data_IF_007173905689
#
_entry.id   IF_007173905689
#
_cell.length_a   1.000
_cell.length_b   1.000
_cell.length_c   1.000
_cell.angle_alpha   90.00
_cell.angle_beta   90.00
_cell.angle_gamma   90.00
#
_symmetry.space_group_name_H-M   'P 1'
#
loop_
_entity.id
_entity.type
_entity.pdbx_description
1 polymer ?
#
# COMPACT_ATOMS: atom_id res chain seq x y z
N UNK A 1 -26.65 -53.93 28.75
CA UNK A 1 -25.51 -53.79 28.04
C UNK A 1 -25.63 -51.81 27.66
N UNK A 2 -24.42 -51.83 28.62
CA UNK A 2 -24.47 -49.83 28.15
C UNK A 2 -23.81 -49.76 26.97
N UNK A 3 -24.61 -49.21 25.95
CA UNK A 3 -24.40 -48.45 24.79
C UNK A 3 -23.01 -47.97 24.93
N UNK A 4 -21.92 -47.94 24.58
CA UNK A 4 -21.00 -46.66 23.94
C UNK A 4 -21.25 -45.39 23.67
N UNK A 5 -20.72 -44.48 24.50
CA UNK A 5 -21.08 -42.98 24.11
C UNK A 5 -20.31 -42.12 23.16
N UNK A 6 -20.90 -41.53 22.12
CA UNK A 6 -20.58 -40.81 21.07
C UNK A 6 -19.56 -39.91 21.18
N UNK A 7 -19.51 -39.55 22.35
CA UNK A 7 -18.65 -38.43 22.66
C UNK A 7 -16.84 -38.66 22.73
N UNK A 8 -16.62 -39.99 22.61
CA UNK A 8 -15.39 -40.73 22.50
C UNK A 8 -14.58 -40.24 21.28
N UNK A 9 -14.66 -40.63 20.31
CA UNK A 9 -14.60 -40.17 18.38
C UNK A 9 -14.45 -38.91 18.36
N UNK A 10 -15.01 -37.99 19.05
CA UNK A 10 -14.40 -36.26 18.36
C UNK A 10 -13.32 -36.30 19.01
N UNK A 11 -13.12 -36.72 20.12
CA UNK A 11 -11.74 -36.02 20.68
C UNK A 11 -10.60 -36.41 20.10
N UNK A 12 -10.83 -38.11 19.57
CA UNK A 12 -9.49 -38.96 18.70
C UNK A 12 -9.29 -37.90 17.93
N UNK A 13 -10.60 -37.55 16.80
CA UNK A 13 -10.20 -36.78 15.23
C UNK A 13 -9.59 -35.42 16.00
N UNK A 14 -9.79 -34.73 16.90
CA UNK A 14 -9.33 -33.53 17.09
C UNK A 14 -7.76 -33.80 17.43
N UNK A 15 -7.80 -34.82 18.35
CA UNK A 15 -6.36 -34.95 18.20
C UNK A 15 -5.26 -35.25 17.36
N UNK A 16 -5.86 -36.06 16.57
CA UNK A 16 -5.04 -36.55 15.49
C UNK A 16 -4.77 -35.08 14.31
N UNK A 17 -5.74 -34.46 14.00
CA UNK A 17 -5.87 -33.31 13.35
C UNK A 17 -4.91 -32.18 14.15
N UNK A 18 -4.38 -31.95 15.41
CA UNK A 18 -3.44 -31.35 16.17
C UNK A 18 -2.24 -31.82 16.17
N UNK A 19 -1.54 -33.26 15.93
CA UNK A 19 -0.73 -33.80 15.59
C UNK A 19 -0.21 -33.77 14.28
N UNK A 20 -0.62 -33.13 13.08
CA UNK A 20 -0.12 -32.79 12.06
C UNK A 20 0.35 -31.90 11.52
N UNK A 21 0.49 -30.92 12.07
CA UNK A 21 0.84 -29.52 11.97
C UNK A 21 2.82 -29.66 12.31
N UNK A 22 3.51 -30.75 11.21
CA UNK A 22 4.35 -30.34 11.20
C UNK A 22 4.94 -29.03 10.50
N UNK A 23 5.47 -28.06 11.68
CA UNK A 23 5.75 -26.98 11.12
C UNK A 23 7.19 -27.59 9.53
N UNK A 24 6.75 -27.45 8.23
CA UNK A 24 7.90 -27.85 7.64
C UNK A 24 8.62 -26.75 7.64
N UNK A 25 10.02 -26.85 7.98
CA UNK A 25 11.20 -25.67 8.06
C UNK A 25 11.46 -25.32 6.40
N UNK A 26 10.91 -24.52 6.35
CA UNK A 26 11.08 -24.13 4.79
C UNK A 26 12.23 -23.08 4.69
N UNK A 27 13.27 -23.34 3.60
CA UNK A 27 14.18 -22.37 4.10
C UNK A 27 13.87 -20.91 3.88
N UNK A 28 14.69 -20.23 4.92
CA UNK A 28 14.36 -19.25 4.60
C UNK A 28 15.01 -18.31 3.22
N UNK A 29 14.64 -17.50 2.46
CA UNK A 29 15.07 -16.86 1.11
C UNK A 29 15.73 -15.76 1.45
N UNK A 30 16.57 -14.78 0.79
CA UNK A 30 16.13 -13.56 0.69
C UNK A 30 16.05 -13.41 -0.84
N UNK A 31 14.95 -12.32 -1.49
CA UNK A 31 14.83 -11.62 -1.98
C UNK A 31 14.41 -10.50 -2.06
N UNK A 32 15.83 -9.79 -3.04
CA UNK A 32 16.35 -8.70 -3.93
C UNK A 32 14.93 -8.32 -4.41
N UNK A 33 14.62 -6.67 -4.51
CA UNK A 33 13.64 -6.09 -4.90
C UNK A 33 14.60 -4.81 -5.34
N UNK A 34 14.33 -4.60 -6.58
CA UNK A 34 14.32 -3.31 -7.03
C UNK A 34 14.13 -1.77 -7.10
N UNK A 35 14.61 -0.65 -6.83
CA UNK A 35 13.62 0.95 -7.07
C UNK A 35 12.71 0.38 -7.69
N UNK A 36 12.84 0.09 -8.82
CA UNK A 36 11.88 0.17 -10.08
C UNK A 36 10.78 -0.96 -9.88
N UNK A 37 10.61 -1.70 -9.01
CA UNK A 37 9.26 -2.65 -8.85
C UNK A 37 8.34 -2.29 -8.40
N UNK A 38 7.49 -2.80 -8.93
CA UNK A 38 5.32 -2.95 -8.94
C UNK A 38 5.15 -3.05 -7.39
N UNK A 39 6.17 -3.23 -6.51
CA UNK A 39 5.33 -3.73 -4.93
C UNK A 39 5.82 -2.80 -3.96
N UNK A 40 6.30 -1.25 -4.98
CA UNK A 40 6.74 -0.30 -4.43
C UNK A 40 5.68 0.86 -4.99
N UNK A 41 5.14 1.87 -3.65
CA UNK A 41 4.53 2.68 -3.83
C UNK A 41 5.05 3.85 -3.86
N UNK A 42 5.39 4.81 -4.62
CA UNK A 42 5.79 6.36 -4.29
C UNK A 42 4.41 7.38 -3.89
N UNK A 43 4.68 7.87 -3.18
CA UNK A 43 3.48 9.23 -3.03
C UNK A 43 4.20 10.64 -2.36
N UNK A 44 3.27 11.50 -2.76
CA UNK A 44 3.12 11.84 -4.14
C UNK A 44 4.02 11.68 -5.38
N UNK A 45 3.30 10.75 -6.38
CA UNK A 45 4.34 10.72 -7.77
C UNK A 45 5.03 12.02 -7.98
N UNK A 46 4.62 12.85 -8.06
CA UNK A 46 5.25 14.06 -8.23
C UNK A 46 6.30 14.56 -7.65
N UNK A 47 6.70 13.81 -6.82
CA UNK A 47 8.14 14.48 -5.52
C UNK A 47 8.87 13.36 -6.12
N UNK A 48 8.81 12.16 -6.53
CA UNK A 48 9.76 11.24 -6.80
C UNK A 48 10.19 11.33 -8.09
N UNK A 49 11.42 11.19 -8.72
CA UNK A 49 12.52 10.89 -9.33
C UNK A 49 13.12 9.73 -9.96
N UNK A 50 13.80 9.82 -10.86
CA UNK A 50 14.56 8.67 -11.12
C UNK A 50 15.87 9.31 -11.89
N UNK A 51 17.35 8.88 -12.32
CA UNK A 51 18.05 8.95 -12.14
C UNK A 51 17.98 9.74 -13.90
N UNK A 52 17.29 9.10 -14.91
CA UNK A 52 17.09 10.01 -16.07
C UNK A 52 16.34 11.40 -16.34
N UNK A 53 15.51 11.31 -14.56
CA UNK A 53 14.46 12.21 -14.90
C UNK A 53 15.69 13.69 -15.27
N UNK A 54 14.80 14.66 -16.08
CA UNK A 54 15.06 16.26 -16.25
C UNK A 54 14.50 16.81 -15.02
N UNK A 55 15.02 17.16 -13.67
CA UNK A 55 14.52 18.34 -12.60
C UNK A 55 16.54 18.81 -12.47
N UNK A 56 16.02 20.35 -12.31
CA UNK A 56 17.00 20.96 -11.78
C UNK A 56 17.03 21.39 -10.29
N UNK A 57 16.62 21.21 -9.75
CA UNK A 57 16.35 20.84 -7.91
C UNK A 57 16.74 19.38 -7.12
N UNK A 58 16.60 18.56 -8.11
CA UNK A 58 17.05 17.18 -7.78
C UNK A 58 18.20 16.69 -7.72
N UNK A 59 18.70 16.16 -6.46
CA UNK A 59 19.90 15.86 -5.99
C UNK A 59 19.91 14.43 -7.02
N UNK A 60 21.27 14.58 -7.97
CA UNK A 60 21.48 13.86 -9.31
C UNK A 60 22.53 12.62 -8.47
N UNK A 61 22.63 11.29 -8.93
CA UNK A 61 23.85 10.79 -8.60
C UNK A 61 24.59 10.56 -9.71
N UNK A 62 25.76 10.75 -10.51
CA UNK A 62 26.28 10.25 -11.69
C UNK A 62 26.38 8.20 -11.94
N UNK A 63 25.04 7.89 -12.11
CA UNK A 63 25.29 6.41 -11.98
C UNK A 63 26.50 5.29 -13.01
N UNK A 64 27.52 6.08 -14.00
CA UNK A 64 29.00 6.12 -14.17
C UNK A 64 29.36 6.00 -13.29
N UNK A 65 29.85 6.65 -12.26
CA UNK A 65 30.63 6.77 -11.28
C UNK A 65 30.23 6.01 -9.87
N UNK A 66 29.07 5.96 -9.55
CA UNK A 66 28.47 5.14 -8.45
C UNK A 66 27.94 3.52 -8.64
N UNK A 67 28.41 2.50 -7.62
CA UNK A 67 28.02 1.06 -7.76
C UNK A 67 26.51 1.39 -7.39
N UNK A 68 25.53 1.45 -8.21
CA UNK A 68 23.78 1.63 -7.56
C UNK A 68 23.75 -0.15 -8.48
N UNK A 69 22.98 -0.68 -7.68
CA UNK A 69 22.01 -1.80 -7.75
C UNK A 69 21.28 -1.49 -9.17
N UNK A 70 21.50 -2.57 -9.93
CA UNK A 70 21.11 -2.07 -10.99
C UNK A 70 21.31 -1.15 -13.05
N UNK A 71 21.79 -0.26 -12.07
CA UNK A 71 21.87 1.27 -12.27
C UNK A 71 21.00 1.98 -12.11
N UNK A 72 20.06 1.72 -11.45
CA UNK A 72 18.50 2.04 -11.00
C UNK A 72 18.79 2.96 -9.70
N UNK A 73 17.99 3.91 -9.35
CA UNK A 73 17.33 4.79 -8.34
C UNK A 73 16.08 5.76 -8.01
N UNK A 74 15.58 5.64 -7.24
CA UNK A 74 13.95 6.49 -7.06
C UNK A 74 14.77 7.21 -6.33
N UNK A 75 14.95 8.91 -6.51
CA UNK A 75 15.50 9.75 -5.34
C UNK A 75 13.85 10.23 -5.34
N UNK A 76 13.92 11.27 -4.37
CA UNK A 76 13.04 12.24 -3.60
C UNK A 76 13.45 13.30 -2.64
N UNK A 77 12.84 14.36 -2.52
CA UNK A 77 13.21 15.20 -2.32
C UNK A 77 11.77 16.36 -1.69
N UNK A 78 12.01 16.51 0.01
CA UNK A 78 10.83 17.17 0.59
C UNK A 78 11.32 18.42 0.73
N UNK A 79 11.47 19.35 -0.50
CA UNK A 79 11.42 20.67 -0.36
C UNK A 79 10.53 21.68 0.54
N UNK A 80 10.53 22.07 1.63
CA UNK A 80 9.33 23.56 1.76
C UNK A 80 9.29 24.33 0.39
N UNK A 81 8.58 24.39 -0.15
CA UNK A 81 8.59 25.99 -1.15
C UNK A 81 9.19 27.23 -0.26
N UNK A 82 10.16 27.60 -1.11
CA UNK A 82 11.11 28.60 -0.73
C UNK A 82 10.21 29.91 -0.56
N UNK A 83 10.15 30.37 1.05
CA UNK A 83 9.27 31.56 1.06
C UNK A 83 9.49 32.45 -0.24
N UNK A 84 8.44 33.05 -0.74
CA UNK A 84 7.70 33.83 -2.08
C UNK A 84 8.49 34.80 -1.72
N UNK A 85 8.87 35.27 -2.71
CA UNK A 85 9.91 37.03 -2.57
C UNK A 85 8.75 38.01 -2.48
N UNK A 86 7.36 37.69 -2.58
CA UNK A 86 6.21 38.82 -2.27
C UNK A 86 6.14 39.04 -1.03
N UNK A 87 6.61 38.20 0.00
CA UNK A 87 6.63 38.06 1.67
C UNK A 87 7.21 39.29 2.17
N UNK A 88 8.68 39.55 1.29
CA UNK A 88 9.42 40.70 1.20
C UNK A 88 8.98 41.76 1.42
N UNK A 89 7.87 42.38 0.57
CA UNK A 89 7.31 43.88 0.10
C UNK A 89 6.28 44.27 1.30
N UNK A 90 6.36 44.07 2.53
CA UNK A 90 5.55 44.80 3.52
C UNK A 90 6.42 45.99 4.37
N UNK A 91 7.31 46.23 4.16
CA UNK A 91 8.32 47.05 5.03
C UNK A 91 8.35 48.27 4.00
N UNK A 92 6.90 48.87 4.15
CA UNK A 92 6.63 50.38 4.31
C UNK A 92 7.85 51.14 4.69
N UNK A 93 8.57 51.49 3.81
CA UNK A 93 9.39 52.46 3.64
C UNK A 93 8.86 54.05 4.48
N UNK A 94 8.36 54.12 5.94
CA UNK A 94 8.26 55.21 7.07
C UNK A 94 9.61 56.05 6.60
N UNK A 95 10.42 56.28 5.87
CA UNK A 95 11.21 57.14 5.32
C UNK A 95 10.76 58.72 5.53
N UNK A 96 10.58 59.17 7.13
CA UNK A 96 9.83 60.01 7.74
C UNK A 96 11.05 60.93 7.33
N UNK A 97 10.95 61.27 6.25
CA UNK A 97 11.91 62.76 6.04
C UNK A 97 11.54 64.42 6.66
N UNK A 98 11.74 63.89 7.66
CA UNK A 98 11.56 65.55 8.66
C UNK A 98 12.43 66.20 9.51
N UNK A 99 12.99 66.83 8.79
CA UNK A 99 14.60 67.53 9.40
C UNK A 99 13.89 68.37 10.50
N UNK A 100 13.90 68.78 11.69
CA UNK A 100 13.43 69.99 12.46
C UNK A 100 14.78 69.65 13.65
N UNK A 101 15.51 70.90 13.62
CA UNK A 101 15.96 71.25 14.56
C UNK A 101 14.82 72.11 15.42
N UNK A 102 14.58 71.70 16.45
CA UNK A 102 13.66 72.88 17.90
C UNK A 102 13.49 72.61 19.04
N UNK A 103 14.21 72.71 19.98
CA UNK A 103 14.51 74.05 20.94
C UNK A 103 14.06 72.80 22.56
N UNK A 104 14.41 72.60 23.52
CA UNK A 104 13.88 73.10 24.88
C UNK A 104 12.51 73.60 25.07
N UNK A 105 11.45 73.23 25.66
CA UNK A 105 10.70 73.96 26.19
C UNK A 105 9.32 73.25 27.06
N UNK A 106 9.28 72.41 27.90
CA UNK A 106 8.27 73.08 28.92
C UNK A 106 6.86 71.93 29.05
N UNK A 107 6.67 71.61 30.16
CA UNK A 107 5.67 70.97 30.45
C UNK A 107 4.26 70.92 30.16
N UNK A 108 3.11 70.41 30.25
CA UNK A 108 2.13 70.42 30.70
C UNK A 108 0.90 70.22 29.51
N UNK A 109 0.66 68.96 29.66
CA UNK A 109 -1.31 68.60 29.97
C UNK A 109 -1.98 68.08 28.91
N UNK A 110 -3.11 67.59 28.80
CA UNK A 110 -4.39 67.23 28.56
C UNK A 110 -4.55 66.16 27.00
N UNK A 111 -5.03 65.01 28.42
CA UNK A 111 -5.92 64.62 27.83
C UNK A 111 -6.40 64.52 26.30
N UNK A 112 -6.25 64.35 24.95
CA UNK A 112 -7.43 63.95 24.17
C UNK A 112 -7.80 62.51 23.80
N UNK A 113 -8.50 61.35 23.58
CA UNK A 113 -8.64 60.32 23.00
C UNK A 113 -9.05 60.56 21.72
N UNK A 114 -8.35 60.25 20.89
CA UNK A 114 -8.87 60.32 19.59
C UNK A 114 -9.22 58.89 18.97
N UNK A 115 -10.69 58.82 18.72
CA UNK A 115 -11.39 57.61 18.47
C UNK A 115 -10.72 57.15 16.91
N UNK A 116 -10.78 55.97 16.89
CA UNK A 116 -11.49 55.42 15.87
C UNK A 116 -10.63 55.70 14.25
N UNK A 117 -9.12 54.92 14.18
CA UNK A 117 -9.43 54.76 12.61
C UNK A 117 -9.64 52.51 12.40
N UNK A 118 -10.71 52.60 11.97
CA UNK A 118 -10.65 51.32 11.87
C UNK A 118 -9.96 50.69 10.43
N UNK A 119 -8.83 49.66 10.80
CA UNK A 119 -7.79 48.85 10.30
C UNK A 119 -8.43 47.97 9.95
N UNK A 120 -9.36 48.02 8.47
CA UNK A 120 -9.26 46.77 8.09
C UNK A 120 -8.53 45.82 7.75
N UNK A 121 -8.47 45.10 8.86
CA UNK A 121 -7.81 43.54 9.27
C UNK A 121 -8.46 42.82 7.80
N UNK A 122 -7.75 42.76 6.65
CA UNK A 122 -8.47 42.23 5.51
C UNK A 122 -8.13 40.68 6.88
N UNK A 123 -8.81 40.36 6.83
CA UNK A 123 -8.93 39.00 7.45
C UNK A 123 -8.55 38.29 6.65
N UNK A 124 -7.27 37.75 6.35
CA UNK A 124 -6.43 37.17 5.66
C UNK A 124 -7.04 35.80 5.70
N UNK A 125 -7.36 34.70 4.83
CA UNK A 125 -8.49 33.53 4.45
C UNK A 125 -7.74 32.75 5.88
N UNK A 126 -7.76 32.63 6.44
CA UNK A 126 -7.54 31.45 7.46
C UNK A 126 -7.45 29.82 6.89
N UNK A 127 -7.35 29.98 5.72
CA UNK A 127 -7.64 28.26 4.71
C UNK A 127 -6.31 28.79 3.87
N UNK A 128 -5.49 29.63 3.49
CA UNK A 128 -4.43 29.57 2.91
C UNK A 128 -3.17 29.10 3.69
N UNK A 129 -2.97 28.66 4.97
CA UNK A 129 -1.91 28.17 5.55
C UNK A 129 -1.46 26.62 6.06
N UNK A 130 -2.44 26.08 5.17
CA UNK A 130 -2.52 24.48 4.82
C UNK A 130 -2.33 23.71 3.42
N UNK A 131 -1.09 25.23 3.02
CA UNK A 131 -0.45 24.27 1.61
C UNK A 131 0.64 23.64 1.90
N UNK A 132 -0.33 22.23 2.12
CA UNK A 132 1.00 21.07 1.84
C UNK A 132 1.76 20.99 1.76
N UNK A 133 1.63 20.23 3.11
CA UNK A 133 2.71 19.32 4.06
C UNK A 133 2.29 18.06 3.25
N UNK A 134 2.24 17.91 2.40
CA UNK A 134 1.82 16.23 1.93
C UNK A 134 3.04 15.73 2.10
N UNK A 135 3.07 14.48 2.81
CA UNK A 135 3.97 13.49 3.12
C UNK A 135 4.53 12.72 2.36
N UNK A 136 5.79 12.98 1.83
CA UNK A 136 6.54 12.28 1.11
C UNK A 136 6.92 10.79 1.07
N UNK A 137 6.54 9.90 0.93
CA UNK A 137 6.44 8.37 1.52
C UNK A 137 6.42 7.46 0.31
N UNK A 138 7.81 6.67 0.59
CA UNK A 138 7.80 5.17 -0.23
C UNK A 138 6.94 4.09 0.86
N UNK A 139 5.79 3.27 0.03
CA UNK A 139 5.51 2.37 0.60
C UNK A 139 5.74 1.07 -0.06
N UNK A 140 6.12 0.06 0.73
CA UNK A 140 6.44 -1.48 0.38
C UNK A 140 5.66 -2.80 1.16
N UNK A 141 5.43 -3.56 0.15
CA UNK A 141 4.42 -4.35 1.12
C UNK A 141 4.45 -5.84 0.53
N UNK A 142 5.58 -6.79 1.58
CA UNK A 142 6.25 -7.82 1.71
C UNK A 142 4.97 -8.97 2.47
N UNK A 143 5.45 -10.08 1.99
CA UNK A 143 5.37 -11.33 3.15
C UNK A 143 6.74 -12.08 3.32
N UNK A 144 7.23 -11.91 4.86
CA UNK A 144 8.43 -12.24 5.02
C UNK A 144 8.66 -12.00 6.58
N UNK A 145 9.84 -12.73 6.78
CA UNK A 145 10.09 -12.64 8.55
C UNK A 145 11.38 -11.82 8.48
N UNK A 146 11.82 -11.06 7.53
CA UNK A 146 13.26 -9.52 7.58
C UNK A 146 12.65 -8.93 6.70
N UNK A 147 13.20 -7.79 6.96
CA UNK A 147 13.50 -6.33 5.64
C UNK A 147 15.10 -5.34 6.03
N UNK A 148 15.50 -5.30 4.84
CA UNK A 148 16.45 -4.62 4.94
C UNK A 148 16.17 -3.21 4.13
N UNK A 149 16.69 -1.62 4.14
CA UNK A 149 16.53 -0.81 2.88
C UNK A 149 17.93 -0.53 2.73
N UNK A 150 18.32 -0.67 1.23
CA UNK A 150 19.35 0.00 1.07
C UNK A 150 18.96 1.39 0.39
N UNK A 151 20.02 2.58 0.15
CA UNK A 151 19.89 3.93 -0.43
C UNK A 151 21.08 3.98 -0.82
N UNK A 152 21.71 4.98 -1.54
CA UNK A 152 22.79 5.97 -1.96
C UNK A 152 22.78 7.36 -1.01
N UNK A 153 23.96 7.28 0.18
CA UNK A 153 23.77 8.03 1.27
C UNK A 153 24.57 9.26 0.25
N UNK A 154 23.93 10.55 0.26
CA UNK A 154 24.08 11.51 -0.38
C UNK A 154 25.47 12.50 1.00
N UNK A 155 26.28 13.05 -0.18
CA UNK A 155 27.31 13.68 0.58
C UNK A 155 27.54 14.74 -0.41
N UNK A 156 28.17 15.94 0.77
CA UNK A 156 28.48 17.24 0.07
C UNK A 156 27.19 18.20 0.80
N UNK A 157 27.64 19.50 0.29
CA UNK A 157 26.74 20.57 0.13
C UNK A 157 26.17 21.08 -0.87
N UNK A 158 24.99 21.11 -1.34
CA UNK A 158 24.31 21.53 -2.33
C UNK A 158 23.62 23.21 -1.90
N UNK A 159 23.41 24.40 -2.98
CA UNK A 159 22.78 25.08 -2.67
C UNK A 159 21.60 24.97 -3.11
N UNK A 160 21.03 24.09 -4.26
CA UNK A 160 19.67 24.33 -4.85
C UNK A 160 18.77 22.83 -3.95
N UNK A 161 20.17 21.47 -3.88
CA UNK A 161 19.09 20.62 -3.52
C UNK A 161 19.51 20.23 -1.94
N UNK A 162 18.95 19.67 -0.57
CA UNK A 162 18.88 18.97 0.04
C UNK A 162 19.79 18.02 -0.01
N UNK A 163 20.94 18.16 1.47
CA UNK A 163 21.54 16.61 1.22
C UNK A 163 21.72 16.16 2.73
N UNK A 164 20.87 16.35 3.45
CA UNK A 164 20.31 16.03 4.37
C UNK A 164 19.24 14.80 4.40
N UNK A 165 19.38 13.80 5.38
CA UNK A 165 18.32 12.56 5.39
C UNK A 165 17.92 12.38 6.37
N UNK A 166 16.39 12.84 6.45
CA UNK A 166 16.01 12.39 7.92
C UNK A 166 14.52 11.70 7.46
N UNK A 167 14.24 10.33 8.01
CA UNK A 167 13.21 9.11 7.37
C UNK A 167 12.58 8.72 8.61
N UNK A 168 11.41 8.63 8.82
CA UNK A 168 10.54 7.80 9.37
C UNK A 168 10.03 6.92 9.06
N UNK A 169 10.58 5.26 9.75
CA UNK A 169 9.59 3.87 9.30
C UNK A 169 8.59 3.69 10.23
N UNK A 170 7.48 2.94 9.46
CA UNK A 170 6.57 2.19 10.54
C UNK A 170 6.56 1.12 9.00
N UNK A 171 5.96 -0.02 9.97
CA UNK A 171 5.83 -1.29 10.21
C UNK A 171 4.31 -1.61 10.21
N UNK A 172 3.86 -2.36 9.39
CA UNK A 172 1.95 -2.52 9.76
C UNK A 172 1.06 -0.96 11.09
N UNK A 173 1.90 0.00 10.27
CA UNK A 173 1.19 1.16 10.74
C UNK A 173 2.17 1.90 12.30
N UNK A 174 2.68 1.17 12.97
CA UNK A 174 3.73 1.19 13.77
C UNK A 174 5.16 1.96 13.79
N UNK A 175 5.26 2.80 14.46
CA UNK A 175 6.50 3.31 14.67
C UNK A 175 7.64 2.41 14.58
N UNK A 176 9.07 2.02 14.09
CA UNK A 176 9.77 1.01 13.90
C UNK A 176 10.99 1.37 14.08
N UNK A 177 11.34 2.76 13.38
CA UNK A 177 12.34 3.58 13.37
C UNK A 177 12.50 4.88 12.97
N UNK A 178 13.76 5.24 13.18
CA UNK A 178 14.16 6.38 12.74
C UNK A 178 15.30 6.73 11.88
N UNK A 179 16.10 7.27 10.92
CA UNK A 179 17.51 7.27 10.44
C UNK A 179 17.62 9.34 9.81
N UNK A 180 18.81 9.95 10.87
CA UNK A 180 19.11 10.68 10.57
C UNK A 180 20.32 10.92 9.98
N UNK A 181 20.66 11.47 8.76
CA UNK A 181 21.92 11.52 8.40
C UNK A 181 22.18 13.76 8.23
N UNK A 182 23.59 14.11 8.97
CA UNK A 182 23.94 15.02 8.62
C UNK A 182 24.71 15.34 7.47
N UNK A 183 24.81 16.01 6.55
CA UNK A 183 26.10 15.96 5.53
C UNK A 183 27.13 16.65 6.26
N UNK A 184 28.64 16.44 5.95
CA UNK A 184 29.57 16.95 6.56
C UNK A 184 29.89 17.65 5.16
N UNK A 185 30.25 19.12 5.57
CA UNK A 185 30.91 19.96 4.20
C UNK A 185 32.04 19.24 3.42
N UNK A 186 32.53 17.86 3.29
CA UNK A 186 33.46 17.15 2.77
C UNK A 186 33.29 17.38 1.15
N UNK A 187 34.52 17.24 0.63
CA UNK A 187 33.63 17.01 -0.68
C UNK A 187 33.72 15.46 -1.42
N UNK A 188 33.44 14.69 -0.09
CA UNK A 188 33.47 13.06 -0.81
C UNK A 188 32.54 12.68 -1.46
N UNK A 189 32.64 11.36 -2.33
CA UNK A 189 31.86 10.99 -3.52
C UNK A 189 29.86 10.02 -2.93
N UNK A 190 29.14 10.28 -3.12
CA UNK A 190 27.74 9.74 -2.38
C UNK A 190 28.34 7.57 -2.57
N UNK A 191 27.48 7.56 -1.27
CA UNK A 191 28.21 6.30 -1.16
C UNK A 191 26.87 4.94 -1.27
N UNK A 192 27.13 4.43 -2.26
CA UNK A 192 26.10 3.41 -2.61
C UNK A 192 25.73 2.45 -1.41
N UNK A 193 24.71 1.44 -1.37
CA UNK A 193 24.47 0.17 -0.71
C UNK A 193 24.08 0.47 0.90
N UNK A 194 24.02 2.02 1.23
CA UNK A 194 23.78 2.34 2.71
C UNK A 194 22.89 1.61 3.35
N UNK A 195 22.59 1.13 4.57
CA UNK A 195 21.72 0.28 4.97
C UNK A 195 21.18 1.12 6.28
N UNK A 196 19.85 2.24 5.75
CA UNK A 196 19.37 3.03 6.50
C UNK A 196 18.21 2.18 7.34
N UNK A 197 17.75 1.05 7.31
CA UNK A 197 16.59 0.44 7.79
C UNK A 197 16.92 -1.00 7.80
N UNK A 198 16.77 -1.81 8.92
CA UNK A 198 16.91 -2.68 9.23
C UNK A 198 15.71 -3.93 10.35
N UNK A 199 14.88 -4.66 9.84
CA UNK A 199 14.01 -5.44 10.79
C UNK A 199 13.92 -6.76 10.70
N UNK A 200 14.25 -7.29 12.22
CA UNK A 200 14.34 -9.05 11.83
C UNK A 200 13.12 -9.54 12.63
N UNK A 201 13.35 -11.20 12.55
CA UNK A 201 12.73 -11.93 13.48
C UNK A 201 10.60 -11.03 13.67
N UNK A 202 10.06 -10.92 12.17
CA UNK A 202 8.98 -10.53 12.05
C UNK A 202 8.41 -12.02 12.02
N UNK A 203 7.03 -11.69 12.41
CA UNK A 203 6.46 -13.14 11.91
C UNK A 203 5.85 -13.74 10.44
N UNK A 204 5.94 -14.54 9.93
CA UNK A 204 5.89 -15.12 8.58
C UNK A 204 4.66 -14.50 8.36
N UNK A 205 4.76 -13.48 7.97
CA UNK A 205 3.00 -12.87 7.28
C UNK A 205 3.39 -12.05 6.64
N UNK A 206 1.74 -11.19 5.77
CA UNK A 206 2.01 -9.87 5.16
C UNK A 206 2.21 -8.69 5.92
N UNK A 207 3.20 -7.50 5.61
CA UNK A 207 3.82 -6.92 6.02
C UNK A 207 3.75 -5.49 5.28
N UNK A 208 3.57 -4.53 5.69
CA UNK A 208 3.84 -2.81 5.05
C UNK A 208 4.76 -2.30 5.68
N UNK A 209 5.76 -2.14 5.01
CA UNK A 209 6.58 -0.74 5.68
C UNK A 209 6.40 0.52 4.52
N UNK A 210 6.44 1.40 5.53
CA UNK A 210 6.27 2.64 5.24
C UNK A 210 7.64 3.49 5.79
N UNK A 211 8.58 3.94 4.62
CA UNK A 211 9.67 4.98 5.10
C UNK A 211 8.51 6.46 4.33
N UNK A 212 8.84 7.65 5.48
CA UNK A 212 8.45 9.10 5.15
C UNK A 212 9.54 9.78 5.64
N UNK A 213 9.77 10.80 4.56
CA UNK A 213 10.67 11.49 4.27
C UNK A 213 10.79 13.28 5.00
N UNK A 214 11.34 13.17 6.10
CA UNK A 214 11.12 14.37 6.28
C UNK A 214 11.34 15.51 6.06
N UNK A 215 10.90 16.86 6.47
CA UNK A 215 11.09 18.08 5.79
C UNK A 215 12.69 18.58 5.39
N UNK A 216 13.31 19.12 4.38
CA UNK A 216 14.22 19.30 4.15
C UNK A 216 15.16 18.52 3.84
N UNK A 217 14.78 17.22 3.35
CA UNK A 217 15.39 16.18 3.30
C UNK A 217 15.15 15.28 2.09
N UNK A 218 15.94 14.55 1.62
CA UNK A 218 16.29 13.82 0.45
C UNK A 218 16.47 12.32 0.48
N UNK A 219 15.51 11.67 0.11
CA UNK A 219 15.90 10.05 0.11
C UNK A 219 16.32 9.51 -1.36
N UNK A 220 17.10 8.85 -1.49
CA UNK A 220 17.76 8.17 -2.65
C UNK A 220 17.81 6.52 -2.55
N UNK A 221 16.52 6.00 -2.95
CA UNK A 221 16.49 4.63 -2.85
C UNK A 221 17.23 3.42 -3.86
N UNK A 222 17.86 2.71 -3.48
CA UNK A 222 18.49 1.64 -4.39
C UNK A 222 17.41 0.41 -4.41
N UNK A 223 17.63 -0.55 -3.13
CA UNK A 223 17.12 -1.47 -3.50
C UNK A 223 16.87 -1.86 -1.74
N UNK A 224 15.65 -3.04 -1.80
CA UNK A 224 15.38 -3.41 -0.37
C UNK A 224 15.65 -5.30 -0.68
N UNK A 225 16.06 -5.98 0.23
CA UNK A 225 15.70 -7.24 0.56
C UNK A 225 14.61 -7.52 1.71
N UNK A 226 14.31 -8.49 1.39
CA UNK A 226 12.85 -9.32 2.46
C UNK A 226 13.45 -10.91 2.64
N UNK A 227 13.09 -11.37 3.44
CA UNK A 227 13.40 -12.54 3.91
C UNK A 227 12.07 -13.48 3.60
N UNK A 228 12.01 -14.56 2.87
CA UNK A 228 10.58 -15.22 3.41
C UNK A 228 10.73 -16.56 3.13
N UNK A 229 9.37 -17.51 3.62
CA UNK A 229 9.81 -19.06 3.69
C UNK A 229 9.62 -19.14 2.29
N UNK A 230 10.72 -19.85 1.69
CA UNK A 230 10.45 -20.32 0.63
C UNK A 230 10.08 -21.99 0.43
N UNK A 231 8.63 -21.91 0.91
CA UNK A 231 8.02 -23.25 0.61
C UNK A 231 8.53 -23.46 -0.60
N UNK A 232 9.79 -24.55 -1.10
CA UNK A 232 10.08 -25.12 -2.01
C UNK A 232 9.18 -26.26 -2.00
N UNK A 233 8.39 -25.59 -3.20
CA UNK A 233 7.58 -27.04 -4.13
C UNK A 233 8.77 -27.86 -4.89
N UNK A 234 9.51 -28.45 -3.83
CA UNK A 234 10.50 -29.65 -4.61
C UNK A 234 9.07 -30.24 -5.30
N UNK A 235 9.29 -29.86 -6.71
CA UNK A 235 9.39 -30.63 -7.93
C UNK A 235 10.40 -32.04 -7.83
N UNK A 236 10.64 -32.77 -7.11
CA UNK A 236 11.64 -33.63 -7.32
C UNK A 236 11.89 -33.87 -8.41
N UNK A 237 12.99 -32.81 -8.40
CA UNK A 237 13.92 -33.43 -9.91
C UNK A 237 14.19 -34.43 -9.49
N UNK A 238 13.36 -35.52 -10.01
CA UNK A 238 14.16 -36.82 -10.35
C UNK A 238 15.37 -37.08 -10.83
N UNK A 239 16.37 -37.60 -10.71
CA UNK A 239 17.88 -37.55 -11.21
C UNK A 239 17.52 -38.71 -11.86
N UNK A 240 16.82 -38.52 -13.36
CA UNK A 240 17.33 -39.49 -14.20
C UNK A 240 18.18 -39.13 -15.44
N UNK A 241 19.24 -39.89 -14.92
CA UNK A 241 20.50 -40.28 -15.16
C UNK A 241 19.79 -40.38 -17.28
N UNK A 242 20.66 -39.53 -17.86
CA UNK A 242 20.33 -39.28 -19.73
C UNK A 242 20.71 -40.93 -20.13
N UNK A 243 19.58 -41.49 -20.69
CA UNK A 243 20.07 -42.51 -21.75
C UNK A 243 18.76 -41.51 -22.45
N UNK A 244 19.35 -42.03 -24.12
CA UNK A 244 18.27 -41.14 -24.83
C UNK A 244 16.54 -41.79 -25.31
N UNK A 245 15.95 -40.66 -25.83
CA UNK A 245 15.53 -40.70 -27.02
C UNK A 245 14.08 -39.62 -26.82
N UNK A 246 13.90 -38.60 -27.68
CA UNK A 246 12.94 -37.69 -27.50
C UNK A 246 11.29 -38.16 -27.59
N UNK A 247 10.18 -37.63 -26.97
CA UNK A 247 9.07 -37.34 -27.29
C UNK A 247 8.31 -37.00 -26.01
N UNK A 248 7.64 -35.59 -26.34
CA UNK A 248 6.59 -34.95 -25.48
C UNK A 248 6.86 -34.50 -24.03
N UNK A 249 6.63 -33.79 -23.50
CA UNK A 249 6.35 -32.95 -22.74
C UNK A 249 5.27 -32.55 -21.96
N UNK A 250 4.16 -33.40 -22.14
CA UNK A 250 2.81 -33.40 -21.24
C UNK A 250 2.67 -34.23 -20.02
N UNK A 251 3.20 -33.57 -19.02
CA UNK A 251 3.45 -34.10 -17.82
C UNK A 251 3.17 -33.09 -16.59
N UNK A 252 2.98 -31.36 -16.84
CA UNK A 252 2.81 -30.22 -15.89
C UNK A 252 1.46 -30.09 -15.47
N UNK A 253 0.16 -30.25 -16.17
CA UNK A 253 -1.03 -29.67 -15.98
C UNK A 253 -1.62 -30.95 -14.89
N UNK A 254 -1.46 -32.49 -14.81
CA UNK A 254 -1.64 -33.17 -13.79
C UNK A 254 -1.70 -32.69 -12.28
N UNK A 255 -0.82 -32.17 -11.72
CA UNK A 255 -0.40 -31.92 -10.60
C UNK A 255 -1.44 -30.89 -9.94
N UNK A 256 -1.87 -29.91 -10.15
CA UNK A 256 -2.46 -28.74 -10.12
C UNK A 256 -4.40 -29.16 -10.17
N UNK A 257 -4.08 -29.85 -11.24
CA UNK A 257 -5.85 -30.29 -11.23
C UNK A 257 -6.24 -31.31 -10.52
N UNK A 258 -5.69 -32.19 -10.15
CA UNK A 258 -5.27 -33.25 -8.94
C UNK A 258 -5.49 -32.52 -7.44
N UNK A 259 -5.03 -31.67 -7.40
CA UNK A 259 -5.42 -30.80 -5.55
C UNK A 259 -6.73 -30.55 -5.62
N UNK A 260 -7.43 -29.74 -6.45
CA UNK A 260 -8.40 -29.19 -6.50
C UNK A 260 -9.47 -30.57 -5.95
N UNK A 261 -9.10 -30.97 -7.14
CA UNK A 261 -10.56 -32.15 -6.81
C UNK A 261 -10.28 -33.72 -5.53
N UNK A 262 -8.68 -33.29 -5.10
CA UNK A 262 -8.56 -34.16 -4.16
C UNK A 262 -9.35 -33.37 -2.57
N UNK A 263 -9.43 -31.87 -2.65
CA UNK A 263 -10.11 -31.22 -1.64
C UNK A 263 -11.85 -31.18 -1.97
N UNK A 264 -12.17 -31.21 -3.06
CA UNK A 264 -13.92 -30.81 -3.41
C UNK A 264 -14.70 -33.11 -3.25
N UNK A 265 -13.82 -33.57 -3.30
CA UNK A 265 -14.25 -35.40 -2.83
C UNK A 265 -14.53 -35.32 -1.31
N UNK A 266 -12.96 -34.87 -0.67
CA UNK A 266 -13.07 -34.58 0.66
C UNK A 266 -14.00 -34.21 1.20
N UNK A 267 -14.76 -33.19 1.11
CA UNK A 267 -15.59 -31.65 1.22
C UNK A 267 -16.79 -32.25 0.80
N UNK A 268 -17.46 -32.94 -0.13
CA UNK A 268 -18.30 -33.57 -0.53
C UNK A 268 -18.71 -35.03 0.36
N UNK A 269 -17.28 -35.63 0.69
CA UNK A 269 -17.95 -36.74 1.07
C UNK A 269 -18.29 -36.61 2.93
N UNK A 270 -17.27 -35.37 3.53
CA UNK A 270 -17.97 -34.64 4.38
C UNK A 270 -19.51 -34.22 4.44
N UNK A 271 -20.16 -33.21 3.90
CA UNK A 271 -21.74 -33.25 3.62
C UNK A 271 -22.12 -34.41 3.38
N UNK A 272 -22.36 -35.25 2.74
CA UNK A 272 -22.52 -36.42 2.49
C UNK A 272 -22.93 -37.54 3.91
N UNK A 273 -21.85 -37.22 4.48
CA UNK A 273 -22.12 -38.43 5.90
C UNK A 273 -22.65 -37.52 7.00
N UNK A 274 -22.38 -36.26 6.78
CA UNK A 274 -23.18 -35.16 7.72
C UNK A 274 -24.65 -35.54 7.08
N UNK A 275 -25.19 -34.71 6.19
CA UNK A 275 -26.90 -35.55 5.95
C UNK A 275 -27.31 -36.55 5.91
N UNK A 276 -26.16 -38.01 5.78
CA UNK A 276 -26.90 -39.36 5.99
C UNK A 276 -27.29 -39.15 7.48
N UNK A 277 -26.25 -39.17 7.88
CA UNK A 277 -25.98 -38.72 9.77
C UNK A 277 -27.47 -38.05 9.79
N UNK A 278 -27.49 -37.07 9.92
CA UNK A 278 -29.08 -36.39 10.07
C UNK A 278 -30.32 -36.58 9.41
N UNK A 279 -30.45 -37.19 8.06
CA UNK A 279 -31.93 -38.35 8.01
C UNK A 279 -31.97 -38.85 8.78
N UNK A 280 -31.09 -40.04 9.23
CA UNK A 280 -30.81 -41.13 9.80
C UNK A 280 -31.31 -40.63 11.52
N UNK A 281 -30.84 -39.94 12.23
CA UNK A 281 -31.57 -39.59 13.27
C UNK A 281 -33.08 -38.71 12.94
N UNK A 282 -33.28 -38.36 12.11
CA UNK A 282 -34.63 -37.68 11.84
C UNK A 282 -35.44 -38.89 12.03
N UNK A 283 -35.47 -39.85 10.98
CA UNK A 283 -36.65 -41.33 11.36
C UNK A 283 -36.34 -42.05 12.74
N UNK A 284 -35.28 -41.46 13.51
CA UNK A 284 -35.71 -42.32 14.72
C UNK A 284 -36.73 -41.32 15.86
N UNK A 285 -36.61 -39.95 15.63
CA UNK A 285 -37.41 -38.92 16.12
C UNK A 285 -39.20 -39.02 15.70
N UNK A 286 -39.53 -39.74 14.17
CA UNK A 286 -40.41 -39.80 13.83
C UNK A 286 -41.16 -40.74 14.54
N UNK A 287 -40.48 -42.08 14.78
CA UNK A 287 -40.42 -43.17 15.70
C UNK A 287 -40.68 -42.95 16.90
N UNK A 288 -40.55 -42.16 17.37
CA UNK A 288 -40.79 -41.83 18.78
C UNK A 288 -41.89 -40.90 18.97
N UNK A 289 -41.86 -40.21 18.14
CA UNK A 289 -43.03 -39.17 18.36
C UNK A 289 -44.57 -40.02 17.31
N UNK A 290 -44.85 -41.06 16.97
CA UNK A 290 -45.74 -41.70 16.50
C UNK A 290 -46.11 -42.78 17.28
N UNK A 291 -44.99 -42.82 18.37
CA UNK A 291 -45.39 -43.65 19.75
C UNK A 291 -45.94 -43.17 20.76
N UNK A 292 -45.82 -41.76 20.69
CA UNK A 292 -45.86 -40.87 21.81
C UNK A 292 -47.36 -40.48 21.64
N UNK A 293 -47.63 -40.29 20.14
CA UNK A 293 -48.87 -39.84 19.86
C UNK A 293 -50.58 -40.65 20.40
N UNK A 294 -51.11 -40.25 21.06
CA UNK A 294 -52.42 -41.08 20.79
C UNK A 294 -53.03 -41.06 19.69
N UNK A 295 -53.95 -41.49 18.82
CA UNK A 295 -54.46 -41.46 17.72
C UNK A 295 -55.82 -40.29 17.94
N UNK A 296 -55.06 -39.39 16.62
CA UNK A 296 -55.73 -38.04 16.96
C UNK A 296 -57.64 -38.42 16.47
N UNK A 297 -58.38 -37.90 16.91
CA UNK A 297 -59.93 -38.03 16.37
C UNK A 297 -59.87 -36.87 15.18
N UNK A 298 -60.35 -37.50 14.32
CA UNK A 298 -60.62 -36.68 13.16
C UNK A 298 -61.83 -35.94 13.55
N UNK A 299 -61.80 -34.44 13.33
CA UNK A 299 -62.53 -33.72 13.73
C UNK A 299 -63.02 -32.96 12.46
N UNK A 300 -64.13 -32.26 11.87
CA UNK A 300 -64.05 -31.59 10.85
C UNK A 300 -63.47 -30.19 10.52
N UNK A 301 -62.30 -30.04 9.23
CA UNK A 301 -61.40 -29.16 9.23
C UNK A 301 -61.96 -27.95 9.34
N UNK A 302 -61.25 -27.05 9.82
CA UNK A 302 -61.80 -25.59 9.50
C UNK A 302 -61.52 -25.25 8.58
N UNK A 303 -62.67 -24.30 8.05
CA UNK A 303 -62.30 -23.51 6.83
C UNK A 303 -61.05 -22.00 7.00
N UNK A 304 -60.57 -22.39 6.00
CA UNK A 304 -59.51 -21.35 5.70
C UNK A 304 -59.85 -20.44 4.42
N UNK A 305 -59.89 -19.06 4.69
CA UNK A 305 -60.68 -18.33 3.38
C UNK A 305 -59.03 -18.47 2.33
N UNK A 306 -59.30 -19.09 1.48
CA UNK A 306 -58.30 -19.19 0.38
C UNK A 306 -58.13 -17.46 -0.41
N UNK A 307 -56.86 -16.70 -0.14
CA UNK A 307 -56.69 -15.84 -0.41
C UNK A 307 -56.55 -16.15 -1.98
N UNK A 308 -56.99 -15.27 -3.11
CA UNK A 308 -56.79 -15.28 -4.70
C UNK A 308 -55.55 -14.72 -4.96
N UNK A 309 -54.45 -15.33 -5.75
CA UNK A 309 -53.64 -14.71 -6.34
C UNK A 309 -54.21 -13.88 -7.69
N UNK A 310 -53.52 -12.70 -7.10
CA UNK A 310 -53.74 -11.46 -8.38
C UNK A 310 -54.83 -10.28 -7.78
N UNK A 311 -54.93 -10.03 -6.78
CA UNK A 311 -55.49 -8.62 -5.79
C UNK A 311 -53.83 -8.03 -5.37
N UNK A 312 -53.60 -7.05 -6.62
CA UNK A 312 -53.06 -5.94 -6.09
C UNK A 312 -53.43 -5.37 -5.53
N UNK A 313 -52.95 -4.69 -4.23
CA UNK A 313 -53.31 -3.11 -3.44
C UNK A 313 -52.75 -1.86 -4.29
N UNK A 314 -53.43 -0.84 -4.20
CA UNK A 314 -53.41 0.20 -5.06
C UNK A 314 -52.33 0.68 -4.58
N UNK A 315 -51.44 1.46 -5.51
CA UNK A 315 -50.44 2.19 -5.48
C UNK A 315 -50.69 3.16 -4.83
N UNK A 316 -50.16 3.56 -3.33
CA UNK A 316 -49.67 5.33 -2.81
C UNK A 316 -48.68 5.98 -3.93
N UNK A 317 -49.45 7.20 -4.25
CA UNK A 317 -47.95 7.75 -5.15
C UNK A 317 -48.31 8.95 -4.09
N UNK A 318 -47.60 10.16 -4.36
CA UNK A 318 -45.83 10.54 -3.31
C UNK A 318 -46.22 11.81 -2.98
N UNK A 319 -44.56 12.29 -2.16
CA UNK A 319 -44.52 13.48 -1.96
C UNK A 319 -43.54 13.94 -1.99
N UNK A 320 -43.19 14.67 -2.86
CA UNK A 320 -42.02 15.49 -3.75
C UNK A 320 -41.67 16.68 -2.75
N UNK A 321 -40.36 16.83 -2.22
CA UNK A 321 -39.68 18.03 -2.06
C UNK A 321 -38.38 18.06 -2.53
N UNK A 322 -38.32 18.64 -3.73
CA UNK A 322 -37.20 19.18 -4.10
C UNK A 322 -37.37 20.28 -4.30
N UNK A 323 -36.26 21.66 -3.20
CA UNK A 323 -35.71 22.85 -3.47
C UNK A 323 -34.98 23.65 -4.06
N UNK A 324 -35.42 24.54 -5.38
CA UNK A 324 -35.40 25.15 -6.10
C UNK A 324 -34.27 26.31 -5.29
N UNK A 325 -33.04 26.67 -5.98
CA UNK A 325 -32.52 27.75 -5.58
C UNK A 325 -32.18 27.89 -7.25
N UNK A 326 -32.58 29.50 -7.68
CA UNK A 326 -32.19 30.60 -9.16
C UNK A 326 -31.26 31.44 -9.05
N UNK A 327 -31.30 32.00 -10.27
CA UNK A 327 -30.46 33.08 -10.87
C UNK A 327 -28.98 33.02 -10.90
N UNK A 328 -27.94 33.58 -12.14
CA UNK A 328 -28.96 34.39 -13.29
C UNK A 328 -27.65 34.91 -14.20
N UNK A 329 -27.82 34.08 -15.40
CA UNK A 329 -27.70 35.41 -16.34
C UNK A 329 -27.57 35.44 -17.91
N UNK A 330 -28.13 35.78 -18.78
CA UNK A 330 -28.39 35.46 -19.79
C UNK A 330 -27.58 35.68 -21.53
N UNK A 331 -27.12 34.46 -22.66
CA UNK A 331 -27.58 35.32 -23.56
C UNK A 331 -28.29 34.28 -25.07
N UNK A 332 -28.73 34.68 -26.23
CA UNK A 332 -29.28 33.87 -27.02
C UNK A 332 -28.77 33.38 -28.06
N UNK A 333 -29.23 32.13 -27.98
CA UNK A 333 -28.83 31.35 -29.81
C UNK A 333 -29.37 30.50 -29.82
N UNK A 334 -30.61 30.74 -30.80
CA UNK A 334 -31.76 29.91 -31.54
C UNK A 334 -30.97 28.96 -32.55
N UNK A 335 -30.85 27.69 -31.94
CA UNK A 335 -31.39 26.39 -33.25
C UNK A 335 -32.68 25.72 -32.66
N UNK A 336 -33.06 24.64 -33.64
CA UNK A 336 -33.97 23.82 -33.43
C UNK A 336 -33.46 22.66 -34.55
N UNK A 337 -32.95 21.64 -34.11
CA UNK A 337 -33.53 20.46 -34.40
C UNK A 337 -33.13 19.56 -33.42
N UNK A 338 -34.04 18.15 -33.27
CA UNK A 338 -34.14 17.25 -31.92
C UNK A 338 -33.18 15.87 -33.40
N UNK A 339 -32.19 15.43 -32.45
CA UNK A 339 -31.73 15.15 -32.72
C UNK A 339 -31.95 13.51 -31.51
N UNK A 340 -32.67 12.70 -31.95
CA UNK A 340 -32.33 11.17 -31.41
C UNK A 340 -31.63 11.08 -30.82
N UNK A 341 -31.23 10.53 -29.41
CA UNK A 341 -30.08 10.50 -28.92
C UNK A 341 -30.10 8.68 -28.60
N UNK A 342 -28.81 8.48 -30.29
CA UNK A 342 -29.13 6.97 -30.15
C UNK A 342 -28.21 6.27 -28.95
N UNK A 343 -28.60 5.11 -28.31
CA UNK A 343 -27.44 4.56 -27.54
C UNK A 343 -26.62 4.58 -28.36
N UNK A 344 -24.83 4.57 -27.05
CA UNK A 344 -23.71 4.29 -27.28
C UNK A 344 -23.26 2.95 -27.83
N UNK A 345 -24.11 2.11 -27.38
CA UNK A 345 -23.90 0.56 -27.26
C UNK A 345 -24.16 0.12 -28.86
N UNK A 346 -24.55 0.79 -29.55
CA UNK A 346 -24.79 -0.32 -30.93
C UNK A 346 -24.36 0.66 -32.75
N UNK A 347 -22.99 1.68 -32.15
CA UNK A 347 -22.24 1.69 -33.51
C UNK A 347 -21.22 1.03 -32.94
N UNK A 348 -20.63 0.07 -34.28
CA UNK A 348 -19.88 -0.53 -34.29
C UNK A 348 -18.37 0.48 -34.55
N UNK A 349 -17.78 0.43 -33.89
CA UNK A 349 -16.11 0.89 -34.42
C UNK A 349 -15.97 0.96 -36.20
N UNK A 350 -15.77 2.01 -37.07
CA UNK A 350 -15.73 2.07 -38.16
C UNK A 350 -14.00 1.70 -38.33
N UNK A 351 -13.60 1.16 -38.63
CA UNK A 351 -12.27 0.67 -39.43
C UNK A 351 -10.82 0.14 -38.47
N UNK A 352 -10.58 -0.58 -38.77
CA UNK A 352 -9.40 -1.32 -38.46
C UNK A 352 -8.15 -0.62 -38.63
N UNK A 353 -7.19 -0.25 -37.38
CA UNK A 353 -6.41 0.91 -37.86
C UNK A 353 -5.59 0.42 -39.33
N UNK A 354 -4.53 1.22 -40.04
CA UNK A 354 -3.50 0.64 -41.13
C UNK A 354 -2.88 -0.41 -40.81
N UNK A 355 -2.66 -1.65 -41.40
CA UNK A 355 -1.52 -2.41 -40.65
C UNK A 355 -0.52 -2.12 -42.17
N UNK A 356 0.51 -0.79 -41.21
CA UNK A 356 1.86 -0.45 -41.61
C UNK A 356 2.80 -2.03 -41.16
N UNK A 357 3.14 -2.78 -42.10
CA UNK A 357 3.78 -4.12 -41.85
C UNK A 357 5.57 -4.03 -41.29
N UNK A 358 5.29 -4.32 -40.49
CA UNK A 358 6.24 -5.36 -39.35
C UNK A 358 5.98 -6.04 -38.82
N UNK A 359 6.36 -7.69 -39.23
CA UNK A 359 6.09 -8.72 -38.72
C UNK A 359 6.42 -8.60 -37.09
N UNK A 360 5.18 -8.94 -36.50
CA UNK A 360 6.23 -9.13 -34.75
C UNK A 360 6.90 -10.00 -34.36
N UNK A 361 8.26 -9.62 -33.26
CA UNK A 361 9.03 -10.77 -33.60
C UNK A 361 8.24 -11.59 -32.72
N UNK A 362 8.94 -13.05 -33.04
CA UNK A 362 9.00 -14.63 -33.20
C UNK A 362 8.67 -14.49 -31.32
N UNK A 363 8.04 -15.13 -30.60
CA UNK A 363 7.42 -15.31 -29.14
C UNK A 363 8.53 -16.16 -29.05
N UNK A 364 9.78 -16.39 -29.55
CA UNK A 364 10.67 -17.41 -29.01
C UNK A 364 12.08 -16.13 -28.79
N UNK A 365 12.13 -14.76 -29.60
CA UNK A 365 13.44 -14.23 -29.40
C UNK A 365 12.90 -13.33 -28.16
N UNK A 366 11.65 -13.10 -27.60
CA UNK A 366 11.42 -12.22 -26.46
C UNK A 366 11.88 -12.59 -25.66
N UNK A 367 11.93 -14.67 -25.31
CA UNK A 367 12.68 -14.94 -23.29
C UNK A 367 13.77 -15.06 -23.91
N UNK A 368 14.55 -15.08 -24.14
CA UNK A 368 16.13 -15.22 -24.31
C UNK A 368 16.74 -14.87 -23.61
N UNK A 369 16.39 -12.85 -23.17
CA UNK A 369 17.29 -12.32 -22.29
C UNK A 369 16.43 -12.17 -21.20
N UNK A 370 15.60 -12.68 -20.38
CA UNK A 370 15.75 -13.26 -19.13
C UNK A 370 16.95 -13.99 -18.62
N UNK A 371 18.25 -13.87 -18.17
CA UNK A 371 19.14 -14.71 -17.68
C UNK A 371 18.75 -14.14 -16.55
N UNK A 372 18.09 -14.69 -15.41
CA UNK A 372 18.29 -14.97 -14.11
C UNK A 372 19.91 -14.55 -13.49
N UNK A 373 20.22 -13.49 -13.09
CA UNK A 373 21.52 -13.55 -12.68
C UNK A 373 21.16 -13.73 -11.27
N UNK A 374 21.11 -15.40 -10.78
CA UNK A 374 21.59 -15.64 -9.64
C UNK A 374 22.75 -14.94 -8.76
N UNK A 375 23.08 -14.12 -8.20
CA UNK A 375 23.52 -13.34 -8.07
C UNK A 375 23.92 -13.84 -6.42
N UNK A 376 24.53 -14.79 -6.39
CA UNK A 376 25.44 -15.52 -5.03
C UNK A 376 26.18 -13.69 -3.93
N UNK A 377 24.86 -13.22 -3.17
CA UNK A 377 25.29 -12.57 -2.21
C UNK A 377 26.34 -13.60 -2.00
N UNK A 378 27.37 -12.91 -1.22
CA UNK A 378 28.39 -13.78 -0.20
C UNK A 378 27.32 -13.69 1.14
N UNK A 379 27.50 -15.05 2.01
CA UNK A 379 27.15 -14.63 3.29
C UNK A 379 27.54 -13.53 4.02
N UNK A 380 27.03 -13.29 5.10
CA UNK A 380 28.15 -12.47 6.12
C UNK A 380 28.83 -13.47 6.80
N UNK A 381 30.13 -13.67 6.52
CA UNK A 381 31.00 -14.22 7.37
C UNK A 381 30.94 -13.45 9.01
N UNK A 382 31.01 -14.69 9.96
CA UNK A 382 30.60 -14.28 11.08
C UNK A 382 32.43 -13.35 11.30
N UNK A 383 32.03 -11.52 11.42
CA UNK A 383 32.71 -11.13 11.43
C UNK A 383 33.70 -11.16 13.14
N UNK A 384 34.85 -11.25 12.91
CA UNK A 384 35.59 -10.93 14.58
C UNK A 384 35.23 -9.46 14.69
N UNK A 385 34.76 -9.29 15.72
CA UNK A 385 34.76 -8.38 16.74
C UNK A 385 35.92 -7.22 16.50
N UNK A 386 36.38 -6.78 15.73
CA UNK A 386 37.37 -5.63 15.72
C UNK A 386 36.02 -3.93 15.78
N UNK A 387 36.33 -3.31 17.42
CA UNK A 387 35.65 -2.63 17.83
C UNK A 387 36.04 -1.14 17.16
N UNK A 388 35.08 -0.53 16.41
CA UNK A 388 34.86 0.83 16.02
C UNK A 388 33.88 1.27 16.69
N UNK A 389 33.71 2.32 18.41
CA UNK A 389 33.06 2.33 18.77
C UNK A 389 32.46 4.39 18.04
N UNK A 390 31.23 3.46 17.55
CA UNK A 390 30.28 4.39 17.02
C UNK A 390 29.36 4.59 18.08
N UNK A 391 29.46 5.59 18.66
CA UNK A 391 28.83 5.72 20.80
C UNK A 391 26.92 6.03 19.68
N UNK A 392 26.16 5.39 19.83
CA UNK A 392 25.06 5.67 19.77
C UNK A 392 24.81 7.02 21.31
N UNK A 393 24.07 7.73 21.04
CA UNK A 393 23.29 7.80 22.73
C UNK A 393 22.29 7.59 23.05
N UNK A 394 22.58 7.25 24.05
CA UNK A 394 21.74 6.66 24.99
C UNK A 394 20.61 7.72 25.75
N UNK A 395 19.09 7.40 25.51
CA UNK A 395 18.31 8.27 26.30
C UNK A 395 18.05 8.09 27.61
N UNK A 396 18.47 8.71 28.42
CA UNK A 396 18.09 8.67 30.23
C UNK A 396 17.03 8.86 29.93
N UNK A 397 16.03 8.45 30.84
CA UNK A 397 14.37 8.70 31.23
C UNK A 397 14.43 8.87 32.24
N UNK A 398 15.10 9.73 33.08
CA UNK A 398 15.21 9.90 34.61
C UNK A 398 13.63 10.88 35.04
N UNK A 399 13.05 9.68 35.50
CA UNK A 399 11.56 9.94 36.77
C UNK A 399 11.89 10.85 37.81
N UNK A 400 11.57 12.08 37.86
CA UNK A 400 11.90 12.79 39.21
C UNK A 400 10.69 11.94 40.70
N UNK A 401 11.65 11.64 41.83
CA UNK A 401 11.02 11.58 42.82
C UNK A 401 11.07 12.43 43.56
#
# INVERSE_FOLDING_TARGET
MRSPCPRSLYFAFFLIVSLGSQHTNGKEVNVTVDDTDFLITYSPAAAWYTADTDCSSCLKVDVGQVDVFENTYHGAANVLPAEDQDDKEGQDEDSDSGGHKGKKGNAGGSKKRALRRGRNVSILHPEARDLDDTPVTAQFAFNGSAIYIYCIEPVGSSSISPTTMNLTFTLDNQLVGTYIHETSNTTAKPIPHFNVFSKENLTLSAHVLQASLGVNSVFLIDYMIYTKNDTVYQVQSGNQTSEAVAKDHVATFGGAVGGSVGVLTTLGICIFLSIYARRKFAARRDRRERAASPPMMIGPAPFIPRYFPGTFPPPYSPSSTSSVHSDGTTEPHNHPETETMLNYADVPPSTPPPQDGLPPPSFAEAIADARSASVRIPTPGAGSTEETGITLPSANSEVPT
#
